data_IF_094546260177
#
_entry.id   IF_094546260177
#
_cell.length_a   1.000
_cell.length_b   1.000
_cell.length_c   1.000
_cell.angle_alpha   90.00
_cell.angle_beta   90.00
_cell.angle_gamma   90.00
#
_symmetry.space_group_name_H-M   'P 1'
#
loop_
_entity.id
_entity.type
_entity.pdbx_description
1 polymer ?
#
# COMPACT_ATOMS: atom_id res chain seq x y z
N UNK A 1 12.28 -55.14 14.44
CA UNK A 1 11.39 -53.44 14.72
C UNK A 1 12.63 -52.74 14.18
N UNK A 2 12.77 -52.46 12.76
CA UNK A 2 13.42 -51.11 11.81
C UNK A 2 13.25 -49.96 12.51
N UNK A 3 14.40 -49.27 13.10
CA UNK A 3 13.95 -48.14 13.38
C UNK A 3 14.17 -47.46 12.26
N UNK A 4 12.78 -46.57 11.72
CA UNK A 4 13.47 -45.63 10.66
C UNK A 4 14.00 -44.32 11.46
N UNK A 5 14.92 -44.10 10.47
CA UNK A 5 15.79 -42.61 10.77
C UNK A 5 14.83 -41.70 9.41
N UNK A 6 14.41 -41.06 10.47
CA UNK A 6 13.63 -39.63 9.99
C UNK A 6 14.63 -38.99 9.78
N UNK A 7 15.95 -38.99 8.62
CA UNK A 7 16.55 -37.69 8.58
C UNK A 7 15.98 -36.35 8.24
N UNK A 8 15.11 -35.51 9.17
CA UNK A 8 14.81 -34.20 8.86
C UNK A 8 15.78 -33.84 8.46
N UNK A 9 15.89 -33.23 6.75
CA UNK A 9 16.73 -32.28 5.93
C UNK A 9 16.14 -30.85 6.80
N UNK A 10 16.87 -30.30 7.64
CA UNK A 10 17.23 -29.36 7.85
C UNK A 10 17.67 -28.61 6.64
N UNK A 11 17.28 -27.44 5.92
CA UNK A 11 18.06 -26.63 5.09
C UNK A 11 19.08 -26.13 6.18
N UNK A 12 20.26 -25.53 5.49
CA UNK A 12 21.39 -24.64 6.15
C UNK A 12 20.72 -23.48 6.04
N UNK A 13 20.01 -22.98 7.73
CA UNK A 13 20.33 -21.49 7.42
C UNK A 13 21.09 -21.11 7.52
N UNK A 14 21.19 -20.50 6.22
CA UNK A 14 22.40 -19.79 5.37
C UNK A 14 22.43 -18.53 6.60
N UNK A 15 23.44 -18.24 7.26
CA UNK A 15 23.70 -16.90 7.89
C UNK A 15 24.19 -15.91 7.16
N UNK A 16 22.80 -15.46 6.61
CA UNK A 16 23.22 -14.53 5.18
C UNK A 16 23.25 -13.08 5.70
N UNK A 17 24.57 -12.51 6.33
CA UNK A 17 24.32 -10.86 6.57
C UNK A 17 23.48 -10.11 6.35
N UNK A 18 23.60 -8.86 6.88
CA UNK A 18 22.54 -8.09 6.24
C UNK A 18 22.98 -7.24 5.66
N UNK A 19 24.09 -7.23 5.10
CA UNK A 19 25.11 -6.55 3.94
C UNK A 19 24.36 -7.50 2.66
N UNK A 20 24.67 -8.66 2.62
CA UNK A 20 24.21 -10.28 1.74
C UNK A 20 22.74 -9.88 1.19
N UNK A 21 21.71 -9.94 2.50
CA UNK A 21 20.69 -9.86 2.61
C UNK A 21 20.03 -8.18 1.65
N UNK A 22 20.93 -7.23 1.59
CA UNK A 22 20.63 -6.07 1.28
C UNK A 22 21.25 -6.38 -0.20
N UNK A 23 22.16 -6.56 -0.88
CA UNK A 23 22.51 -6.80 -1.59
C UNK A 23 22.18 -7.61 -2.66
N UNK A 24 21.67 -8.73 -2.26
CA UNK A 24 21.14 -9.96 -3.48
C UNK A 24 19.78 -9.82 -3.72
N UNK A 25 19.12 -9.70 -2.48
CA UNK A 25 17.45 -9.16 -2.55
C UNK A 25 16.79 -8.28 -2.40
N UNK A 26 17.34 -7.05 -1.86
CA UNK A 26 16.50 -5.73 -1.67
C UNK A 26 17.09 -5.24 -3.03
N UNK A 27 18.34 -4.82 -2.97
CA UNK A 27 18.62 -3.82 -4.68
C UNK A 27 18.23 -4.31 -5.32
N UNK A 28 18.33 -6.24 -6.00
CA UNK A 28 17.57 -6.69 -7.03
C UNK A 28 16.41 -6.57 -7.09
N UNK A 29 15.55 -6.65 -5.91
CA UNK A 29 13.98 -6.19 -5.68
C UNK A 29 13.72 -4.74 -6.70
N UNK A 30 14.22 -3.89 -6.31
CA UNK A 30 14.43 -2.46 -6.31
C UNK A 30 14.79 -1.98 -8.16
N UNK A 31 15.69 -2.61 -8.09
CA UNK A 31 15.94 -2.95 -10.22
C UNK A 31 14.86 -3.50 -10.85
N UNK A 32 14.41 -4.79 -10.81
CA UNK A 32 13.52 -5.41 -11.13
C UNK A 32 11.72 -4.45 -11.08
N UNK A 33 11.64 -3.20 -10.15
CA UNK A 33 10.62 -2.69 -10.03
C UNK A 33 11.12 -0.94 -10.83
N UNK A 34 12.46 -0.46 -11.70
CA UNK A 34 12.90 0.64 -12.02
C UNK A 34 13.32 1.34 -11.54
N UNK A 35 14.42 1.06 -10.00
CA UNK A 35 15.01 1.77 -9.30
C UNK A 35 15.93 1.85 -10.13
N UNK A 36 17.03 2.72 -9.85
CA UNK A 36 18.52 2.80 -10.26
C UNK A 36 19.31 3.86 -8.57
N UNK A 37 19.78 2.71 -8.63
CA UNK A 37 21.10 3.41 -7.60
C UNK A 37 21.98 4.28 -7.97
N UNK A 38 21.94 5.21 -7.11
CA UNK A 38 22.66 6.92 -7.32
C UNK A 38 21.74 7.91 -8.10
N UNK A 39 20.99 7.38 -8.54
CA UNK A 39 19.83 8.03 -9.22
C UNK A 39 18.79 8.25 -8.59
N UNK A 40 17.76 7.38 -8.07
CA UNK A 40 16.47 7.53 -7.57
C UNK A 40 16.28 6.48 -6.55
N UNK A 41 17.92 6.54 -5.77
CA UNK A 41 17.77 5.79 -4.59
C UNK A 41 19.37 5.83 -4.10
N UNK A 42 19.21 5.53 -2.36
CA UNK A 42 20.69 5.70 -2.37
C UNK A 42 20.87 5.19 -0.58
N UNK A 43 22.03 4.41 -0.37
CA UNK A 43 21.78 3.78 0.74
C UNK A 43 22.65 4.32 1.77
N UNK A 44 22.52 4.20 3.27
CA UNK A 44 23.14 4.80 4.29
C UNK A 44 23.10 6.21 4.28
N UNK A 45 21.66 6.79 4.10
CA UNK A 45 21.50 8.43 4.04
C UNK A 45 21.32 8.51 5.45
N UNK A 46 22.16 9.79 5.81
CA UNK A 46 22.38 10.39 6.98
C UNK A 46 21.16 11.28 7.41
N UNK A 47 20.44 11.02 8.63
CA UNK A 47 19.15 11.92 8.89
C UNK A 47 19.86 12.15 10.54
N UNK A 48 19.02 13.81 10.50
CA UNK A 48 19.00 14.03 12.11
C UNK A 48 17.94 14.45 12.41
N UNK A 49 18.21 14.46 13.96
CA UNK A 49 16.42 14.59 14.51
C UNK A 49 15.71 13.42 15.04
N UNK A 50 16.74 12.17 15.15
CA UNK A 50 16.11 10.99 14.97
C UNK A 50 16.27 10.83 16.64
N UNK A 51 15.12 9.96 17.44
CA UNK A 51 15.65 9.22 18.72
C UNK A 51 16.99 8.38 19.16
N UNK A 52 18.26 8.71 19.05
CA UNK A 52 19.41 8.03 18.92
C UNK A 52 20.01 9.23 20.04
N UNK A 53 21.30 8.68 20.80
CA UNK A 53 22.46 9.60 21.85
C UNK A 53 23.21 10.60 20.79
N UNK A 54 23.05 9.99 19.70
CA UNK A 54 24.00 11.75 18.87
C UNK A 54 23.04 12.20 18.50
N UNK A 55 21.68 12.28 18.34
CA UNK A 55 20.45 12.83 17.13
C UNK A 55 20.72 12.75 15.93
N UNK A 56 21.66 11.28 15.22
CA UNK A 56 21.83 11.19 14.26
C UNK A 56 21.62 9.38 13.81
N UNK A 57 21.05 9.52 12.56
CA UNK A 57 20.95 7.93 12.18
C UNK A 57 21.27 7.82 10.50
N UNK A 58 21.27 6.40 10.15
CA UNK A 58 21.78 5.71 9.11
C UNK A 58 20.64 5.20 8.31
N UNK A 59 20.11 5.76 7.51
CA UNK A 59 18.60 4.67 6.83
C UNK A 59 19.36 4.09 5.70
N UNK A 60 18.78 2.71 5.97
CA UNK A 60 19.05 1.35 5.03
C UNK A 60 18.91 2.18 3.68
N UNK A 61 17.60 2.68 3.42
CA UNK A 61 17.63 3.05 1.78
C UNK A 61 17.13 4.06 1.83
N UNK A 62 16.74 5.04 1.19
CA UNK A 62 15.53 6.03 0.82
C UNK A 62 15.50 6.00 -0.99
N UNK A 63 14.11 6.01 -1.01
CA UNK A 63 13.93 5.94 -2.46
C UNK A 63 13.23 7.56 -2.97
N UNK A 64 13.81 8.01 -4.25
CA UNK A 64 13.82 9.82 -4.38
C UNK A 64 12.73 9.79 -5.77
N UNK A 65 11.98 10.81 -5.80
CA UNK A 65 11.46 11.00 -6.92
C UNK A 65 12.54 11.97 -7.58
N UNK A 66 12.31 12.53 -9.22
CA UNK A 66 13.24 12.95 -10.32
C UNK A 66 13.29 14.17 -9.51
N UNK A 67 12.89 15.33 -8.44
CA UNK A 67 12.58 16.62 -7.91
C UNK A 67 13.87 15.96 -6.53
N UNK A 68 14.09 14.85 -6.26
CA UNK A 68 14.93 15.05 -5.45
C UNK A 68 14.00 14.85 -3.73
N UNK A 69 12.55 15.07 -3.92
CA UNK A 69 11.82 14.54 -2.60
C UNK A 69 11.93 13.00 -2.36
N UNK A 70 11.89 12.59 -1.37
CA UNK A 70 11.79 10.99 -0.44
C UNK A 70 10.51 11.02 -0.84
N UNK A 71 10.22 9.98 -1.52
CA UNK A 71 8.68 8.65 -1.55
C UNK A 71 8.91 7.53 -0.65
N UNK A 72 9.49 6.98 -0.18
CA UNK A 72 9.82 5.85 0.52
C UNK A 72 11.54 6.08 1.21
N UNK A 73 11.00 4.79 2.57
CA UNK A 73 12.32 4.28 2.89
C UNK A 73 11.97 3.30 2.92
N UNK A 74 12.88 2.23 2.88
CA UNK A 74 13.56 1.10 3.28
C UNK A 74 14.09 0.46 4.68
N UNK A 75 13.87 -0.31 5.63
CA UNK A 75 14.58 -0.24 6.50
C UNK A 75 14.73 -2.30 6.21
N UNK A 76 16.44 -3.03 6.72
CA UNK A 76 16.70 -3.62 6.32
C UNK A 76 16.89 -4.59 7.47
N UNK A 77 16.73 -5.75 7.46
CA UNK A 77 16.94 -6.77 8.30
C UNK A 77 17.63 -8.06 7.70
N UNK A 78 18.77 -8.51 8.41
CA UNK A 78 19.26 -9.85 8.36
C UNK A 78 17.53 -10.71 7.32
N UNK A 79 18.56 -11.91 6.59
CA UNK A 79 17.15 -12.77 6.61
C UNK A 79 16.79 -13.86 7.80
N UNK A 80 17.22 -13.93 8.70
CA UNK A 80 16.81 -15.11 9.76
C UNK A 80 15.76 -13.88 10.68
N UNK A 81 16.04 -12.82 10.94
CA UNK A 81 15.19 -11.71 11.70
C UNK A 81 13.86 -11.26 10.98
N UNK A 82 12.21 -11.39 11.52
CA UNK A 82 11.20 -10.79 10.90
C UNK A 82 11.99 -8.86 10.77
N UNK A 83 11.06 -8.85 9.60
CA UNK A 83 11.13 -7.27 9.17
C UNK A 83 10.31 -6.59 10.19
N UNK A 84 9.37 -6.42 11.12
CA UNK A 84 8.98 -6.32 12.09
C UNK A 84 9.84 -5.04 12.90
N UNK A 85 11.23 -6.11 13.23
CA UNK A 85 12.22 -5.55 14.28
C UNK A 85 12.46 -4.23 14.16
N UNK A 86 12.87 -3.81 12.67
CA UNK A 86 13.62 -2.20 12.53
C UNK A 86 11.86 -1.58 12.41
N UNK A 87 10.77 -1.75 12.88
CA UNK A 87 9.38 -0.62 12.56
C UNK A 87 9.79 0.68 13.49
N UNK A 88 9.94 0.32 14.88
CA UNK A 88 10.51 1.76 15.21
C UNK A 88 11.18 2.40 15.20
N UNK A 89 12.50 2.18 14.43
CA UNK A 89 13.33 2.85 13.70
C UNK A 89 12.72 3.05 12.67
N UNK A 90 12.09 2.61 11.54
CA UNK A 90 11.73 3.08 10.56
C UNK A 90 10.97 4.34 10.71
N UNK A 91 10.00 4.38 11.80
CA UNK A 91 8.93 5.62 11.90
C UNK A 91 9.58 6.39 12.16
N UNK A 92 10.97 6.58 13.01
CA UNK A 92 11.75 7.34 14.42
C UNK A 92 12.06 7.79 12.45
N UNK A 93 12.85 7.32 11.79
CA UNK A 93 13.73 7.86 10.14
C UNK A 93 12.53 8.49 9.58
N UNK A 94 11.21 7.96 9.54
CA UNK A 94 10.23 8.57 8.72
C UNK A 94 9.60 9.86 9.01
N UNK A 95 9.44 10.23 10.32
CA UNK A 95 9.48 11.34 10.71
C UNK A 95 10.04 12.59 10.65
N UNK A 96 11.45 12.21 10.64
CA UNK A 96 12.79 12.99 10.39
C UNK A 96 12.45 13.69 8.98
N UNK A 97 12.75 12.80 8.06
CA UNK A 97 12.06 12.98 7.00
C UNK A 97 11.02 13.84 6.87
N UNK A 98 9.74 13.35 6.98
CA UNK A 98 8.58 14.07 7.05
C UNK A 98 8.71 15.54 7.30
N UNK A 99 9.42 16.06 8.58
CA UNK A 99 9.20 17.55 9.14
C UNK A 99 10.30 18.16 8.20
N UNK A 100 11.57 17.31 7.83
CA UNK A 100 12.37 18.03 6.76
C UNK A 100 12.26 18.63 5.65
N UNK A 101 11.20 17.25 4.73
CA UNK A 101 10.90 17.55 3.58
C UNK A 101 9.19 17.80 3.39
N UNK A 102 8.39 18.00 4.13
CA UNK A 102 6.95 18.68 4.48
C UNK A 102 6.61 17.74 3.66
N UNK A 103 6.33 16.12 3.69
CA UNK A 103 5.81 15.55 2.75
C UNK A 103 5.56 14.15 3.60
N UNK A 104 5.02 12.94 3.17
CA UNK A 104 4.59 12.23 4.10
C UNK A 104 4.87 10.31 3.02
N UNK A 105 5.70 10.01 3.71
CA UNK A 105 7.15 8.68 3.37
C UNK A 105 6.08 7.11 3.55
N UNK A 106 6.29 6.83 2.44
CA UNK A 106 6.09 5.43 2.43
C UNK A 106 7.37 4.17 3.13
N UNK A 107 6.83 3.64 4.14
CA UNK A 107 7.97 2.71 5.10
C UNK A 107 8.26 1.39 4.54
N UNK A 108 9.10 0.46 3.99
CA UNK A 108 8.86 -0.40 3.95
C UNK A 108 10.03 -1.26 4.73
N UNK A 109 9.49 -2.66 5.14
CA UNK A 109 10.37 -2.91 6.10
C UNK A 109 10.61 -4.80 5.70
N UNK A 110 12.13 -4.88 5.19
CA UNK A 110 12.24 -5.92 4.11
C UNK A 110 13.20 -7.01 4.79
N UNK A 111 13.42 -7.98 5.11
CA UNK A 111 14.77 -9.03 5.45
C UNK A 111 15.17 -9.99 3.94
N UNK A 112 14.58 -10.12 3.07
CA UNK A 112 14.67 -10.62 1.71
C UNK A 112 13.83 -11.76 1.47
N UNK A 113 13.21 -12.24 2.49
CA UNK A 113 11.98 -13.46 2.29
C UNK A 113 10.49 -12.18 2.10
N UNK A 114 9.91 -11.33 2.99
CA UNK A 114 8.90 -10.97 3.13
C UNK A 114 9.05 -9.13 3.01
N UNK A 115 8.33 -8.52 2.50
CA UNK A 115 8.39 -7.32 2.58
C UNK A 115 7.26 -6.52 2.98
N UNK A 116 7.34 -5.84 3.91
CA UNK A 116 5.99 -5.32 4.90
C UNK A 116 6.05 -3.46 4.49
N UNK A 117 4.84 -3.23 4.56
CA UNK A 117 4.91 -2.11 3.87
C UNK A 117 3.38 -1.20 4.67
N UNK A 118 4.14 0.11 4.93
CA UNK A 118 2.72 0.59 5.80
C UNK A 118 3.29 2.18 5.19
N UNK A 119 2.51 3.42 5.30
CA UNK A 119 1.89 4.03 4.92
C UNK A 119 0.70 5.02 5.87
N UNK A 120 0.63 6.43 5.91
CA UNK A 120 -0.31 7.63 6.47
C UNK A 120 -1.79 6.71 7.24
N UNK A 121 -1.07 5.87 8.26
CA UNK A 121 -2.08 5.44 9.18
C UNK A 121 -2.97 3.97 8.88
N UNK A 122 -2.63 3.78 7.76
CA UNK A 122 -3.16 2.53 7.35
C UNK A 122 -2.26 1.53 7.99
N UNK A 123 -2.82 0.15 8.56
CA UNK A 123 -2.35 -0.66 9.03
C UNK A 123 -1.38 -1.70 8.45
N UNK A 124 0.04 -2.13 8.67
CA UNK A 124 0.59 -2.38 8.44
C UNK A 124 0.43 -3.96 7.21
N UNK A 125 0.98 -4.10 5.99
CA UNK A 125 0.63 -5.08 5.46
C UNK A 125 2.15 -5.73 4.43
N UNK A 126 1.55 -7.33 4.20
CA UNK A 126 2.73 -7.86 3.59
C UNK A 126 2.78 -7.37 1.75
N UNK A 127 3.30 -7.10 1.58
CA UNK A 127 3.18 -6.95 0.06
C UNK A 127 4.57 -7.66 -0.63
N UNK A 128 4.59 -8.15 -2.36
CA UNK A 128 4.60 -8.99 -2.84
C UNK A 128 6.30 -8.75 -3.49
N UNK A 129 6.00 -7.32 -3.86
CA UNK A 129 7.73 -6.69 -4.13
C UNK A 129 7.86 -5.16 -3.49
N UNK A 130 8.52 -4.19 -3.85
CA UNK A 130 8.56 -2.84 -3.89
C UNK A 130 7.92 -2.12 -4.91
N UNK A 131 7.01 -0.93 -4.66
CA UNK A 131 6.29 -0.30 -5.37
C UNK A 131 7.63 0.32 -6.69
N UNK A 132 6.68 0.75 -7.55
CA UNK A 132 7.74 1.20 -8.68
C UNK A 132 7.26 3.18 -8.44
N UNK A 133 8.43 3.70 -8.84
CA UNK A 133 8.45 5.35 -8.82
C UNK A 133 7.10 6.18 -9.06
N UNK A 134 6.06 5.24 -9.60
CA UNK A 134 5.08 6.38 -10.27
C UNK A 134 3.89 5.35 -8.90
N UNK A 135 3.94 4.16 -8.69
CA UNK A 135 2.88 3.79 -7.81
C UNK A 135 3.29 4.59 -6.60
N UNK A 136 4.38 4.80 -6.09
CA UNK A 136 4.78 5.81 -4.65
C UNK A 136 4.13 7.67 -5.33
N UNK A 137 4.58 7.17 -6.20
CA UNK A 137 3.52 9.27 -7.06
C UNK A 137 2.18 8.95 -6.15
N UNK A 138 1.52 8.21 -7.01
CA UNK A 138 0.29 7.56 -6.88
C UNK A 138 -0.16 7.92 -5.29
N UNK A 139 0.63 7.13 -4.72
CA UNK A 139 0.34 7.33 -3.42
C UNK A 139 0.38 8.47 -3.16
N UNK A 140 1.55 8.90 -3.03
CA UNK A 140 1.90 10.55 -2.33
C UNK A 140 0.25 12.12 -3.37
N UNK A 141 0.20 11.40 -4.70
CA UNK A 141 -0.76 12.06 -4.93
C UNK A 141 -2.13 12.55 -4.25
N UNK A 142 -2.58 10.61 -4.42
CA UNK A 142 -3.68 10.51 -3.15
C UNK A 142 -3.92 11.11 -1.72
N UNK A 143 -2.81 10.84 -0.94
CA UNK A 143 -2.41 11.26 -0.24
C UNK A 143 -2.81 13.08 0.56
N UNK A 144 -2.37 13.67 -0.70
CA UNK A 144 -2.57 15.01 -0.79
C UNK A 144 -3.79 15.92 -1.30
N UNK A 145 -4.11 14.76 -2.00
CA UNK A 145 -5.58 15.30 -2.71
C UNK A 145 -6.74 14.71 -2.24
N UNK A 146 -6.89 13.70 -1.47
CA UNK A 146 -7.92 12.52 -0.86
C UNK A 146 -8.57 13.72 0.28
N UNK A 147 -10.12 13.59 -0.08
CA UNK A 147 -11.46 15.03 0.92
C UNK A 147 -11.95 13.86 1.23
N UNK A 148 -12.54 14.15 2.38
CA UNK A 148 -13.69 13.75 3.57
C UNK A 148 -14.09 12.71 3.11
N UNK A 149 -14.78 11.97 3.35
CA UNK A 149 -16.50 10.70 3.14
C UNK A 149 -17.33 11.31 3.87
N UNK A 150 -17.07 12.06 5.32
CA UNK A 150 -17.96 12.36 6.14
C UNK A 150 -19.48 12.80 5.97
N UNK A 151 -19.79 13.53 4.73
CA UNK A 151 -20.79 14.47 4.35
C UNK A 151 -20.87 14.28 2.91
N UNK A 152 -21.10 12.90 2.91
CA UNK A 152 -20.99 12.49 1.18
C UNK A 152 -22.44 12.38 0.88
N UNK A 153 -22.74 12.78 -0.35
CA UNK A 153 -23.52 13.59 -1.25
C UNK A 153 -23.94 11.98 -2.30
N UNK A 154 -24.55 10.90 -1.75
CA UNK A 154 -24.85 9.51 -2.72
C UNK A 154 -25.82 10.20 -3.39
N UNK A 155 -24.87 9.47 -4.98
CA UNK A 155 -25.75 9.72 -5.94
C UNK A 155 -27.58 9.44 -6.10
N UNK A 156 -28.28 9.95 -6.59
CA UNK A 156 -29.70 10.17 -6.90
C UNK A 156 -30.13 8.74 -7.46
N UNK A 157 -29.36 8.08 -8.30
CA UNK A 157 -29.05 6.79 -9.28
C UNK A 157 -29.63 5.58 -8.09
N UNK A 158 -29.06 5.81 -6.73
CA UNK A 158 -29.25 4.84 -5.72
C UNK A 158 -30.26 5.08 -4.41
N UNK A 159 -31.41 5.37 -4.90
CA UNK A 159 -32.90 5.73 -4.51
C UNK A 159 -33.09 5.07 -3.53
N UNK A 160 -32.72 3.63 -3.19
CA UNK A 160 -33.18 3.06 -1.86
C UNK A 160 -32.40 3.18 -0.84
N UNK A 161 -33.03 3.51 0.47
CA UNK A 161 -32.61 3.94 1.96
C UNK A 161 -31.14 2.49 2.22
N UNK A 162 -31.53 1.54 2.02
CA UNK A 162 -30.54 0.65 2.29
C UNK A 162 -29.18 0.72 1.30
N UNK A 163 -29.18 1.09 0.17
CA UNK A 163 -28.38 1.47 -0.77
C UNK A 163 -27.56 2.80 -0.26
N UNK A 164 -28.05 3.78 0.02
CA UNK A 164 -27.33 4.82 0.65
C UNK A 164 -26.49 4.87 2.42
N UNK A 165 -27.35 3.56 3.20
CA UNK A 165 -26.70 2.88 4.28
C UNK A 165 -25.78 2.71 4.41
N UNK A 166 -25.83 1.62 2.93
CA UNK A 166 -24.48 0.49 2.63
C UNK A 166 -23.42 1.45 2.36
N UNK A 167 -23.50 2.38 1.36
CA UNK A 167 -22.64 3.59 0.83
C UNK A 167 -22.15 3.83 2.31
N UNK A 168 -22.47 4.72 2.93
CA UNK A 168 -22.21 5.61 3.94
C UNK A 168 -21.67 4.69 4.88
N UNK A 169 -21.91 3.11 5.61
CA UNK A 169 -21.02 2.53 6.19
C UNK A 169 -19.63 1.77 5.40
N UNK A 170 -19.47 2.14 4.22
CA UNK A 170 -18.29 1.45 3.80
C UNK A 170 -17.29 2.72 3.31
N UNK A 171 -18.03 3.72 3.66
CA UNK A 171 -17.02 4.80 3.80
C UNK A 171 -16.64 5.13 5.08
N UNK A 172 -17.14 5.24 5.81
CA UNK A 172 -17.17 5.59 7.44
C UNK A 172 -16.16 4.20 8.16
N UNK A 173 -15.81 2.90 6.85
CA UNK A 173 -15.19 2.15 7.49
C UNK A 173 -13.71 2.91 6.62
N UNK A 174 -13.67 3.07 5.33
CA UNK A 174 -12.74 3.85 4.75
C UNK A 174 -12.03 4.65 5.21
N UNK A 175 -12.95 5.80 5.79
CA UNK A 175 -12.58 6.77 6.99
C UNK A 175 -11.68 6.65 8.11
N UNK A 176 -12.20 5.04 8.93
CA UNK A 176 -11.24 4.66 9.90
C UNK A 176 -10.19 3.50 9.20
N UNK A 177 -9.88 4.56 8.06
CA UNK A 177 -8.28 3.52 7.54
C UNK A 177 -8.57 1.47 7.47
N UNK A 178 -9.83 1.41 7.32
CA UNK A 178 -9.81 -0.08 6.88
C UNK A 178 -9.60 -0.72 5.52
N UNK A 179 -9.20 -1.02 4.76
CA UNK A 179 -8.76 -1.29 3.68
C UNK A 179 -9.95 -2.08 3.22
N UNK A 180 -10.73 -3.01 3.67
CA UNK A 180 -11.81 -3.85 3.21
C UNK A 180 -13.20 -3.81 3.76
N UNK A 181 -14.11 -3.41 3.30
CA UNK A 181 -15.59 -3.85 3.08
C UNK A 181 -15.92 -5.02 2.75
N UNK A 182 -17.42 -5.50 3.52
CA UNK A 182 -18.05 -6.87 2.96
C UNK A 182 -19.70 -6.22 3.12
N UNK A 183 -20.11 -6.49 1.89
CA UNK A 183 -21.68 -6.20 1.73
C UNK A 183 -22.24 -7.00 1.24
N UNK A 184 -23.61 -7.70 1.90
CA UNK A 184 -24.49 -9.00 1.75
C UNK A 184 -25.06 -8.00 1.29
N UNK A 185 -26.22 -8.54 0.16
CA UNK A 185 -27.25 -8.13 -0.46
C UNK A 185 -28.13 -8.70 -1.75
N UNK A 186 -29.08 -9.40 -1.04
CA UNK A 186 -30.01 -10.30 -1.45
C UNK A 186 -30.16 -9.86 -3.67
N UNK A 187 -30.59 -10.62 -4.31
CA UNK A 187 -31.04 -10.85 -5.45
C UNK A 187 -31.83 -9.59 -5.99
N UNK A 188 -31.71 -8.63 -6.74
CA UNK A 188 -32.46 -7.54 -7.30
C UNK A 188 -32.47 -6.29 -6.33
N UNK A 189 -32.03 -6.28 -5.35
CA UNK A 189 -31.78 -5.15 -4.74
C UNK A 189 -30.76 -3.95 -5.47
N UNK A 190 -30.44 -4.11 -6.51
CA UNK A 190 -29.44 -3.10 -7.04
C UNK A 190 -28.02 -3.36 -6.61
N UNK A 191 -27.46 -4.47 -6.39
CA UNK A 191 -25.95 -4.35 -5.73
C UNK A 191 -25.10 -3.83 -6.83
N UNK A 192 -24.99 -3.83 -8.25
CA UNK A 192 -24.48 -3.49 -9.29
C UNK A 192 -24.68 -1.44 -8.78
N UNK A 193 -26.18 -1.04 -9.09
CA UNK A 193 -25.88 0.54 -8.53
C UNK A 193 -25.34 0.89 -7.51
N UNK A 194 -25.44 0.40 -6.33
CA UNK A 194 -24.74 1.03 -4.79
C UNK A 194 -23.37 0.90 -5.55
N UNK A 195 -23.01 -0.26 -5.97
CA UNK A 195 -21.25 -0.28 -6.64
C UNK A 195 -20.59 0.68 -6.97
N UNK A 196 -21.89 1.07 -8.14
CA UNK A 196 -21.33 2.78 -9.09
C UNK A 196 -21.01 3.53 -8.09
N UNK A 197 -22.32 3.78 -7.17
CA UNK A 197 -22.65 5.11 -6.10
C UNK A 197 -21.15 5.06 -5.60
N UNK A 198 -20.76 3.93 -5.09
CA UNK A 198 -19.35 3.48 -4.26
C UNK A 198 -18.75 4.55 -5.01
N UNK A 199 -18.36 3.69 -6.22
CA UNK A 199 -17.22 4.10 -7.38
C UNK A 199 -17.03 5.48 -7.70
N UNK A 200 -18.41 5.98 -7.81
CA UNK A 200 -18.25 7.18 -8.17
C UNK A 200 -18.08 7.99 -6.70
N UNK A 201 -18.70 8.09 -5.85
CA UNK A 201 -18.24 8.63 -4.44
C UNK A 201 -16.51 8.73 -4.22
N UNK A 202 -16.22 7.68 -4.36
CA UNK A 202 -14.65 7.13 -3.96
C UNK A 202 -13.51 8.03 -5.03
N UNK A 203 -14.43 8.20 -6.27
CA UNK A 203 -13.24 8.81 -7.29
C UNK A 203 -13.59 10.57 -7.15
N UNK A 204 -14.64 11.00 -7.02
CA UNK A 204 -14.76 12.30 -6.76
C UNK A 204 -14.34 12.90 -5.59
N UNK A 205 -13.79 11.97 -4.71
CA UNK A 205 -12.96 12.34 -3.38
C UNK A 205 -11.76 11.36 -3.41
N UNK A 206 -10.88 11.70 -4.49
CA UNK A 206 -9.96 10.91 -4.86
C UNK A 206 -9.17 9.59 -4.20
N UNK A 207 -10.01 8.56 -3.57
CA UNK A 207 -9.74 7.99 -2.74
C UNK A 207 -9.69 6.95 -3.38
N UNK A 208 -10.04 6.82 -4.72
CA UNK A 208 -9.75 5.63 -5.97
C UNK A 208 -9.90 6.36 -7.12
N UNK A 209 -7.97 5.99 -7.98
CA UNK A 209 -8.00 7.04 -9.79
C UNK A 209 -8.63 5.68 -10.68
N UNK A 210 -8.29 4.38 -10.68
CA UNK A 210 -8.37 3.05 -11.63
C UNK A 210 -9.48 2.15 -10.39
N UNK A 211 -10.46 1.59 -10.88
CA UNK A 211 -11.24 0.29 -10.55
C UNK A 211 -11.03 -0.58 -11.04
N UNK A 212 -10.86 -1.68 -10.50
CA UNK A 212 -10.96 -3.26 -10.82
C UNK A 212 -12.18 -3.87 -10.42
N UNK A 213 -13.23 -3.82 -11.43
CA UNK A 213 -14.42 -4.91 -11.13
C UNK A 213 -13.96 -6.59 -11.31
N UNK A 214 -14.47 -7.38 -10.94
CA UNK A 214 -14.30 -8.49 -11.00
C UNK A 214 -15.61 -9.28 -10.52
N UNK A 215 -15.89 -10.10 -11.49
CA UNK A 215 -17.11 -11.36 -11.16
C UNK A 215 -16.90 -12.69 -12.08
N UNK A 216 -18.05 -13.62 -11.36
CA UNK A 216 -17.50 -15.10 -11.77
C UNK A 216 -18.04 -15.42 -13.04
N UNK A 217 -18.73 -14.32 -13.74
CA UNK A 217 -19.68 -14.98 -15.53
C UNK A 217 -18.96 -13.41 -15.89
N UNK A 218 -19.41 -13.58 -17.19
CA UNK A 218 -19.20 -12.65 -18.57
C UNK A 218 -19.86 -11.73 -18.47
N UNK A 219 -21.51 -12.54 -18.06
CA UNK A 219 -22.82 -11.52 -18.17
C UNK A 219 -23.21 -10.82 -17.27
N UNK A 220 -22.37 -10.82 -15.83
CA UNK A 220 -21.94 -9.77 -15.02
C UNK A 220 -21.17 -8.55 -14.99
N UNK A 221 -19.84 -8.74 -15.58
CA UNK A 221 -19.01 -7.73 -16.07
C UNK A 221 -19.51 -7.15 -17.28
N UNK A 222 -20.99 -7.83 -17.91
CA UNK A 222 -21.44 -7.41 -19.26
C UNK A 222 -22.27 -5.90 -18.58
N UNK A 223 -22.70 -6.38 -17.75
CA UNK A 223 -24.05 -5.76 -16.90
C UNK A 223 -23.39 -4.38 -16.36
N UNK A 224 -21.67 -4.72 -15.77
CA UNK A 224 -21.18 -3.98 -14.78
C UNK A 224 -21.21 -2.72 -15.45
N UNK A 225 -20.21 -3.11 -16.72
CA UNK A 225 -19.77 -2.24 -17.84
C UNK A 225 -21.19 -1.32 -18.29
N UNK A 226 -21.88 -2.01 -19.13
CA UNK A 226 -23.04 -0.89 -19.49
C UNK A 226 -23.76 -0.08 -18.26
N UNK A 227 -23.68 -0.80 -16.73
CA UNK A 227 -23.87 0.19 -15.76
C UNK A 227 -23.19 1.42 -15.73
N UNK A 228 -21.90 1.32 -15.55
CA UNK A 228 -20.82 2.19 -15.66
C UNK A 228 -20.98 3.36 -16.35
N UNK A 229 -20.88 2.79 -17.84
CA UNK A 229 -21.56 3.83 -18.88
C UNK A 229 -22.83 4.51 -18.67
N UNK A 230 -23.50 4.25 -18.27
CA UNK A 230 -25.03 5.07 -17.99
C UNK A 230 -24.97 5.88 -16.49
N UNK A 231 -24.28 4.95 -15.73
CA UNK A 231 -24.57 5.67 -14.25
C UNK A 231 -23.39 6.62 -14.17
N UNK A 232 -22.18 6.70 -15.08
CA UNK A 232 -20.99 7.31 -14.57
C UNK A 232 -20.29 7.58 -15.89
N UNK A 233 -21.27 8.59 -16.51
CA UNK A 233 -20.69 9.16 -18.13
C UNK A 233 -19.93 9.97 -17.67
N UNK A 234 -18.85 11.06 -17.00
CA UNK A 234 -18.08 11.32 -16.69
C UNK A 234 -16.64 11.06 -16.58
N UNK A 235 -16.91 9.63 -16.38
CA UNK A 235 -15.54 8.66 -16.22
C UNK A 235 -15.44 7.63 -17.69
N UNK A 236 -14.34 7.69 -18.01
CA UNK A 236 -13.76 6.69 -19.39
C UNK A 236 -13.79 4.92 -18.66
N UNK A 237 -15.12 4.13 -19.21
CA UNK A 237 -14.79 2.74 -19.06
C UNK A 237 -13.85 2.29 -19.67
#
# INVERSE_FOLDING_TARGET
>A
IKKKNENKYKEPESDISEFETRKFFIDTRLKDVGWTFGVDWKNEVKVSGVQTPSGVGYLDYVLFDDDGTPLALVEAKKLSVGPEKGRLQALDYAKALEDKYDCKIVIFLANGKEIRMFNDGYPERTVSTFFSKEDLRAIKYKQKHKTSLDNIEVPTFCDRRYQFLAIKSVCERFTGNFRKALLVMATGTGKTRTVMGLIKILTEHNWAKNVLFLADRNVLVDQAYKASLNLLKSYSA
#
